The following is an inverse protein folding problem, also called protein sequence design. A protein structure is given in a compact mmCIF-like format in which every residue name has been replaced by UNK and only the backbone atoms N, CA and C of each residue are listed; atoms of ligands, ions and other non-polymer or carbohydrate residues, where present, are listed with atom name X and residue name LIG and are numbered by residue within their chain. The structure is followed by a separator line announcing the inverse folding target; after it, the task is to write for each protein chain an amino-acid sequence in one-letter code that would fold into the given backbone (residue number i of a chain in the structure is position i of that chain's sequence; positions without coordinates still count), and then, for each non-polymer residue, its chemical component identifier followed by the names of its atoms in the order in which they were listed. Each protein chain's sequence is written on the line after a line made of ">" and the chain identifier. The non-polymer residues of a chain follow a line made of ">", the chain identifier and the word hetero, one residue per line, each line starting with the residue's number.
data_IF_459012060092
#
_entry.id   IF_459012060092
#
_cell.length_a   1.000
_cell.length_b   1.000
_cell.length_c   1.000
_cell.angle_alpha   90.00
_cell.angle_beta   90.00
_cell.angle_gamma   90.00
#
_symmetry.space_group_name_H-M   'P 1'
#
loop_
_entity.id
_entity.type
_entity.pdbx_description
1 polymer ?
#
# COMPACT_ATOMS: atom_id res chain seq x y z
N UNK A 1 0.19 21.54 8.82
CA UNK A 1 -0.22 20.42 9.52
C UNK A 1 1.07 19.49 9.46
N UNK A 2 2.21 18.85 10.31
CA UNK A 2 3.13 18.39 9.49
C UNK A 2 2.79 16.31 10.13
N UNK A 3 3.90 16.09 8.82
CA UNK A 3 3.52 14.66 9.41
C UNK A 3 5.07 14.10 9.57
N UNK A 4 5.31 13.40 10.57
CA UNK A 4 6.54 12.66 10.68
C UNK A 4 6.16 11.53 10.66
N UNK A 5 7.30 10.38 9.94
CA UNK A 5 7.09 9.36 9.36
C UNK A 5 8.31 7.93 10.04
N UNK A 6 8.38 7.60 10.97
CA UNK A 6 8.89 6.58 11.79
C UNK A 6 9.10 4.87 10.99
N UNK A 7 9.89 4.48 10.74
CA UNK A 7 10.34 3.08 10.54
C UNK A 7 10.75 2.82 11.62
N UNK A 8 9.87 1.77 12.23
CA UNK A 8 10.15 1.13 14.00
C UNK A 8 11.06 -0.21 13.38
N UNK A 9 11.09 -0.64 12.21
CA UNK A 9 11.84 -1.70 11.69
C UNK A 9 13.16 -1.08 11.79
N UNK A 10 13.64 -0.25 11.40
CA UNK A 10 14.81 0.27 11.19
C UNK A 10 15.25 1.06 12.94
N UNK A 11 14.69 0.90 13.35
CA UNK A 11 14.79 1.95 14.89
C UNK A 11 15.45 0.84 15.64
N UNK A 12 16.58 0.57 16.82
CA UNK A 12 17.15 0.38 18.04
C UNK A 12 16.15 0.73 18.92
N UNK A 13 15.99 0.10 20.12
CA UNK A 13 15.10 0.44 21.40
C UNK A 13 15.49 1.73 22.06
N UNK A 14 16.70 1.85 21.96
CA UNK A 14 17.68 3.07 22.62
C UNK A 14 17.80 4.41 21.78
N UNK A 15 17.07 4.41 20.70
CA UNK A 15 17.01 4.97 19.39
C UNK A 15 15.66 5.86 19.68
N UNK A 16 14.59 5.05 20.12
CA UNK A 16 13.55 5.90 20.12
C UNK A 16 13.12 6.14 21.52
N UNK A 17 14.02 5.68 22.93
CA UNK A 17 14.14 6.03 24.25
C UNK A 17 14.70 7.29 24.45
N UNK A 18 15.59 7.34 23.47
CA UNK A 18 16.82 8.23 23.90
C UNK A 18 18.36 8.05 24.40
N UNK A 19 18.89 9.45 24.28
CA UNK A 19 20.12 9.39 25.34
C UNK A 19 20.16 9.44 26.58
N UNK A 20 20.26 8.75 27.85
CA UNK A 20 20.98 8.59 28.74
C UNK A 20 21.51 9.91 29.22
N UNK A 21 21.69 11.18 29.94
CA UNK A 21 23.03 11.46 30.38
C UNK A 21 22.63 12.06 31.68
N UNK A 22 23.53 12.39 32.15
CA UNK A 22 23.96 12.52 33.71
C UNK A 22 23.55 13.72 33.95
N UNK A 23 22.71 13.91 34.60
CA UNK A 23 22.31 15.24 35.55
C UNK A 23 23.01 15.58 36.75
N UNK A 24 24.11 16.21 36.66
CA UNK A 24 25.58 15.93 37.78
C UNK A 24 25.00 17.38 38.65
N UNK A 25 23.95 18.03 38.26
CA UNK A 25 23.32 18.82 39.83
C UNK A 25 22.35 18.03 40.31
N UNK A 26 21.60 17.05 40.16
CA UNK A 26 20.53 16.42 40.92
C UNK A 26 21.05 14.95 41.40
N UNK A 27 22.57 14.25 40.64
CA UNK A 27 22.83 13.18 40.82
C UNK A 27 21.75 12.11 40.31
N UNK A 28 20.98 12.24 39.00
CA UNK A 28 20.31 11.62 38.57
C UNK A 28 20.71 11.65 36.86
N UNK A 29 19.77 10.12 36.13
CA UNK A 29 19.52 10.42 34.86
C UNK A 29 18.42 10.63 34.21
N UNK A 30 19.01 11.77 33.41
CA UNK A 30 17.98 12.43 32.09
C UNK A 30 18.07 11.57 31.16
N UNK A 31 16.79 10.94 30.00
CA UNK A 31 16.82 10.68 28.92
C UNK A 31 16.24 11.92 28.15
N UNK A 32 17.64 12.18 27.05
CA UNK A 32 17.60 12.91 26.42
C UNK A 32 16.55 12.30 25.15
N UNK A 33 15.44 13.24 24.61
CA UNK A 33 14.54 12.51 23.18
C UNK A 33 15.32 12.82 22.14
N UNK A 34 15.43 12.17 20.95
CA UNK A 34 15.58 12.42 19.93
C UNK A 34 15.30 13.15 18.90
N UNK A 35 15.62 13.67 18.28
CA UNK A 35 15.47 14.86 17.13
C UNK A 35 13.87 14.81 16.70
N UNK A 36 14.18 13.38 16.28
CA UNK A 36 13.12 12.90 15.34
C UNK A 36 11.75 13.13 15.97
N UNK A 37 11.63 13.57 17.37
CA UNK A 37 9.94 13.41 17.91
C UNK A 37 9.60 14.64 17.82
N UNK A 38 8.75 14.94 17.74
CA UNK A 38 7.73 16.33 17.95
C UNK A 38 7.89 17.00 19.05
N UNK A 39 8.26 18.05 19.11
CA UNK A 39 8.57 18.80 20.52
C UNK A 39 7.31 20.07 20.57
N UNK A 40 7.21 20.28 19.71
CA UNK A 40 6.34 21.85 19.20
C UNK A 40 5.01 21.65 18.57
N UNK A 41 4.53 22.43 17.82
CA UNK A 41 3.44 22.68 16.74
C UNK A 41 2.19 21.40 16.81
N UNK A 42 1.72 21.02 15.66
CA UNK A 42 0.62 20.00 15.49
C UNK A 42 1.53 19.22 14.00
N UNK A 43 0.64 17.98 14.43
CA UNK A 43 0.83 17.03 13.04
C UNK A 43 0.69 15.37 13.24
N UNK A 44 0.93 14.78 12.64
CA UNK A 44 0.76 12.87 12.96
C UNK A 44 1.98 12.68 13.10
N UNK A 45 2.52 11.86 14.07
CA UNK A 45 3.36 11.26 14.38
C UNK A 45 2.81 9.90 13.94
N UNK A 46 3.45 9.07 12.63
CA UNK A 46 2.92 7.55 12.06
C UNK A 46 4.37 6.93 12.40
N UNK A 47 3.84 5.97 12.98
CA UNK A 47 4.41 4.65 13.09
C UNK A 47 4.38 3.55 12.11
N UNK A 48 5.18 3.19 11.10
CA UNK A 48 5.04 2.29 9.84
C UNK A 48 5.86 0.83 10.17
N UNK A 49 5.83 0.40 10.07
CA UNK A 49 6.16 -0.83 9.89
C UNK A 49 6.00 -2.02 11.44
N UNK A 50 4.95 -1.17 12.37
CA UNK A 50 5.36 -1.65 13.63
C UNK A 50 5.25 -3.30 13.81
N UNK A 51 4.57 -4.13 13.38
CA UNK A 51 4.80 -5.47 13.69
C UNK A 51 5.84 -6.00 12.90
N UNK A 52 6.72 -5.48 11.99
CA UNK A 52 7.96 -5.83 11.49
C UNK A 52 9.10 -5.42 12.66
N UNK A 53 8.69 -4.48 13.33
CA UNK A 53 9.77 -4.16 14.66
C UNK A 53 10.03 -5.20 15.83
N UNK A 54 10.71 -5.53 16.31
CA UNK A 54 11.59 -6.22 17.36
C UNK A 54 10.43 -6.53 18.57
N UNK A 55 9.75 -7.15 19.30
CA UNK A 55 9.24 -7.13 20.58
C UNK A 55 9.49 -6.47 21.61
N UNK A 56 10.83 -5.54 21.59
CA UNK A 56 11.03 -4.32 22.60
C UNK A 56 10.46 -3.18 22.07
N UNK A 57 11.24 -3.10 20.88
CA UNK A 57 10.36 -1.84 19.86
C UNK A 57 9.14 -1.44 19.71
N UNK A 58 8.60 -2.45 19.96
CA UNK A 58 6.33 -2.64 19.80
C UNK A 58 6.29 -2.11 21.06
N UNK A 59 6.96 -2.72 22.10
CA UNK A 59 6.35 -2.53 23.75
C UNK A 59 6.68 -0.85 23.50
N UNK A 60 7.65 -0.40 23.33
CA UNK A 60 8.05 1.30 23.45
C UNK A 60 7.23 1.95 22.61
N UNK A 61 6.74 1.60 21.45
CA UNK A 61 6.57 2.41 20.12
C UNK A 61 4.30 2.00 21.20
N UNK A 62 4.26 1.16 21.46
CA UNK A 62 3.26 1.17 22.36
C UNK A 62 2.87 2.43 23.68
N UNK A 63 3.64 2.29 24.12
CA UNK A 63 4.08 3.50 25.20
C UNK A 63 3.65 4.67 24.32
N UNK A 64 4.56 4.56 23.55
CA UNK A 64 4.28 6.26 22.87
C UNK A 64 3.32 6.60 22.46
N UNK A 65 2.23 5.48 21.74
CA UNK A 65 0.89 5.41 21.41
C UNK A 65 0.10 5.58 21.98
N UNK A 66 -0.11 4.70 22.80
CA UNK A 66 -1.30 5.09 24.43
C UNK A 66 -1.15 6.23 25.03
N UNK A 67 -0.27 5.98 26.04
CA UNK A 67 0.54 6.82 26.91
C UNK A 67 0.99 8.27 26.32
N UNK A 68 1.14 8.85 25.06
CA UNK A 68 1.18 9.48 24.64
C UNK A 68 2.93 9.94 25.21
N UNK A 69 3.69 8.63 25.32
CA UNK A 69 5.27 8.86 26.30
C UNK A 69 6.23 7.98 25.68
N UNK A 70 7.09 8.65 25.95
CA UNK A 70 8.64 7.47 25.95
C UNK A 70 9.53 7.55 26.60
N UNK A 71 9.92 7.05 28.08
CA UNK A 71 11.11 7.27 29.04
C UNK A 71 10.46 8.80 29.98
N UNK A 72 11.25 10.03 29.81
CA UNK A 72 10.84 11.19 29.90
C UNK A 72 10.20 12.16 28.90
N UNK A 73 9.90 12.01 28.10
CA UNK A 73 9.35 12.22 26.51
C UNK A 73 8.12 12.48 26.33
N UNK A 74 6.80 13.12 26.37
CA UNK A 74 5.58 13.06 26.18
C UNK A 74 5.07 13.63 24.90
N UNK A 75 4.09 13.48 23.95
CA UNK A 75 4.22 13.73 22.32
C UNK A 75 3.05 14.89 22.68
N UNK A 76 3.33 16.03 22.03
CA UNK A 76 2.61 17.72 22.60
C UNK A 76 0.87 17.25 21.84
N UNK A 77 0.36 17.52 22.57
CA UNK A 77 -1.61 17.50 22.80
C UNK A 77 -2.11 17.77 21.02
N UNK A 78 -1.41 18.93 20.53
CA UNK A 78 -1.55 18.72 18.97
C UNK A 78 -1.20 17.95 17.89
N UNK A 79 -0.48 16.68 18.26
CA UNK A 79 -0.44 15.90 17.24
C UNK A 79 -0.65 14.32 17.53
N UNK A 80 -1.56 13.46 16.40
CA UNK A 80 -2.29 12.64 16.69
C UNK A 80 -1.28 11.30 16.30
N UNK A 81 -1.16 10.51 17.24
CA UNK A 81 0.00 9.24 17.50
C UNK A 81 -1.05 8.37 16.26
N UNK A 82 -0.32 7.79 14.96
CA UNK A 82 -0.82 6.46 14.33
C UNK A 82 0.15 5.44 13.91
N UNK A 83 -0.04 3.70 13.93
CA UNK A 83 0.85 3.19 13.36
C UNK A 83 0.01 2.46 12.09
N UNK A 84 0.89 1.74 11.41
CA UNK A 84 0.68 1.19 10.33
C UNK A 84 1.34 -0.50 10.51
N UNK A 85 0.73 -1.74 10.17
CA UNK A 85 1.40 -2.97 9.79
C UNK A 85 0.91 -3.48 8.70
N UNK A 86 1.62 -4.54 8.21
CA UNK A 86 1.77 -5.17 7.18
C UNK A 86 0.51 -6.56 7.91
N UNK A 87 -0.44 -7.13 7.23
CA UNK A 87 -0.83 -8.65 8.18
C UNK A 87 0.13 -9.71 7.43
N UNK A 88 -0.33 -10.21 8.84
CA UNK A 88 0.71 -11.48 8.78
C UNK A 88 0.33 -12.40 7.78
N UNK A 89 -0.89 -12.59 6.94
CA UNK A 89 -1.03 -13.03 6.07
C UNK A 89 -0.51 -12.69 4.55
N UNK A 90 0.50 -11.20 4.71
CA UNK A 90 1.52 -11.02 3.68
C UNK A 90 3.29 -11.44 3.78
N UNK A 91 3.58 -11.44 5.22
CA UNK A 91 4.79 -11.97 5.40
C UNK A 91 5.01 -12.88 6.74
N UNK A 92 6.02 -13.64 6.10
CA UNK A 92 6.48 -14.54 7.47
C UNK A 92 7.37 -14.41 8.55
N UNK A 93 7.70 -13.01 8.57
CA UNK A 93 8.63 -12.43 9.54
C UNK A 93 8.08 -11.45 10.05
N UNK A 94 6.30 -11.60 10.66
CA UNK A 94 5.54 -10.40 11.52
C UNK A 94 5.67 -10.99 12.48
N UNK A 95 5.62 -10.15 13.86
CA UNK A 95 6.01 -10.30 14.98
C UNK A 95 4.29 -10.28 15.37
N UNK A 96 3.73 -11.26 16.12
CA UNK A 96 2.25 -11.10 16.74
C UNK A 96 2.36 -9.99 17.67
N UNK A 97 1.08 -9.30 17.59
CA UNK A 97 0.65 -8.43 18.56
C UNK A 97 -0.50 -8.56 19.44
N UNK A 98 0.43 -8.94 20.67
CA UNK A 98 -0.21 -9.72 22.14
C UNK A 98 -1.92 -9.03 22.00
N UNK A 99 -2.65 -10.29 21.95
CA UNK A 99 -4.23 -9.78 22.34
C UNK A 99 -4.62 -8.40 22.69
N UNK A 100 -4.12 -8.81 24.30
CA UNK A 100 -4.81 -7.43 25.30
C UNK A 100 -3.93 -6.18 24.86
N UNK A 101 -3.58 -6.09 23.88
CA UNK A 101 -2.79 -4.96 23.87
C UNK A 101 -3.02 -4.35 21.83
N UNK A 102 -3.33 -5.36 21.30
CA UNK A 102 -3.97 -5.09 20.28
C UNK A 102 -5.61 -4.44 20.54
N UNK A 103 -6.58 -4.79 22.10
CA UNK A 103 -7.72 -4.51 22.32
C UNK A 103 -7.91 -3.06 22.44
N UNK A 104 -6.28 -2.08 22.57
CA UNK A 104 -5.87 -0.45 22.88
C UNK A 104 -5.68 0.01 21.70
N UNK A 105 -5.98 -0.42 20.39
CA UNK A 105 -5.98 0.43 19.00
C UNK A 105 -7.19 0.71 18.38
N UNK A 106 -7.78 1.30 18.11
CA UNK A 106 -8.48 0.84 16.53
C UNK A 106 -8.12 0.54 15.01
N UNK A 107 -8.59 -1.03 15.15
CA UNK A 107 -7.83 -1.10 13.66
C UNK A 107 -8.64 -0.88 12.35
N UNK A 108 -7.80 -0.59 11.96
CA UNK A 108 -8.36 0.12 10.23
C UNK A 108 -7.90 -0.88 9.24
N UNK A 109 -8.41 -1.82 8.67
CA UNK A 109 -7.80 -2.34 7.31
C UNK A 109 -7.92 -2.12 6.05
N UNK A 110 -7.23 -1.40 5.08
CA UNK A 110 -7.04 -1.31 4.48
C UNK A 110 -6.75 -2.38 3.00
N UNK A 111 -7.55 -2.18 2.20
CA UNK A 111 -7.58 -3.26 1.08
C UNK A 111 -7.67 -2.48 -0.28
N UNK A 112 -7.17 -3.21 -0.93
CA UNK A 112 -6.63 -3.07 -2.76
C UNK A 112 -8.57 -3.01 -3.57
N UNK A 113 -8.93 -1.71 -3.50
CA UNK A 113 -10.35 -2.01 -4.51
C UNK A 113 -10.44 -1.80 -5.41
N UNK A 114 -11.06 -1.71 -6.28
CA UNK A 114 -10.68 -1.56 -8.37
C UNK A 114 -11.49 -0.22 -7.96
N UNK A 115 -12.69 0.19 -7.75
CA UNK A 115 -13.06 1.35 -8.40
C UNK A 115 -12.56 2.47 -7.63
N UNK A 116 -12.10 2.33 -6.63
CA UNK A 116 -10.90 3.45 -5.80
C UNK A 116 -10.06 3.34 -6.47
N UNK A 117 -9.55 2.24 -7.22
CA UNK A 117 -7.66 2.63 -7.71
C UNK A 117 -8.20 2.98 -8.85
N UNK A 118 -9.19 2.79 -9.91
CA UNK A 118 -9.44 3.58 -10.73
C UNK A 118 -10.33 4.99 -11.16
N UNK A 119 -10.53 5.39 -10.00
CA UNK A 119 -10.83 6.73 -9.73
C UNK A 119 -9.54 7.65 -9.49
N UNK A 120 -8.51 6.71 -8.87
CA UNK A 120 -6.83 7.64 -8.74
C UNK A 120 -6.37 7.36 -10.18
N UNK A 121 -6.57 6.20 -10.70
CA UNK A 121 -6.24 5.72 -12.32
C UNK A 121 -6.57 6.87 -13.07
N UNK A 122 -7.46 7.10 -13.51
CA UNK A 122 -7.94 8.73 -14.34
C UNK A 122 -7.36 10.11 -13.96
N UNK A 123 -7.64 10.11 -12.53
CA UNK A 123 -6.87 11.75 -11.94
C UNK A 123 -5.02 11.22 -12.37
N UNK A 124 -4.47 10.02 -12.57
CA UNK A 124 -3.11 10.19 -12.53
C UNK A 124 -2.75 9.66 -14.09
N UNK A 125 -3.37 9.88 -15.15
CA UNK A 125 -3.26 9.26 -16.36
C UNK A 125 -2.77 7.60 -16.62
N UNK A 126 -3.43 6.52 -15.85
CA UNK A 126 -2.70 5.49 -16.42
C UNK A 126 -3.28 5.15 -17.83
N UNK A 127 -2.30 4.26 -17.99
CA UNK A 127 -3.01 3.90 -19.74
C UNK A 127 -3.80 3.37 -19.90
N UNK A 128 -5.39 3.66 -20.77
CA UNK A 128 -6.74 2.68 -21.02
C UNK A 128 -5.99 1.69 -20.96
N UNK A 129 -5.37 0.94 -21.73
CA UNK A 129 -5.25 -0.31 -21.94
C UNK A 129 -5.04 -1.64 -20.42
N UNK A 130 -4.31 -0.73 -19.37
CA UNK A 130 -3.89 -1.08 -18.10
C UNK A 130 -5.29 -0.89 -17.81
N UNK A 131 -5.92 0.10 -17.42
CA UNK A 131 -7.12 0.25 -16.74
C UNK A 131 -8.15 -0.70 -17.39
N UNK A 132 -9.02 -0.62 -18.53
CA UNK A 132 -9.71 -1.42 -19.24
C UNK A 132 -9.12 -2.70 -18.83
N UNK A 133 -7.95 -3.65 -18.66
CA UNK A 133 -7.87 -5.04 -18.36
C UNK A 133 -7.92 -5.33 -17.09
N UNK A 134 -8.00 -3.84 -15.72
CA UNK A 134 -7.87 -4.11 -14.81
C UNK A 134 -9.20 -4.20 -14.31
N UNK A 135 -10.24 -3.30 -15.56
CA UNK A 135 -11.58 -3.78 -14.85
C UNK A 135 -12.14 -4.64 -15.30
N UNK A 136 -11.58 -5.58 -16.41
CA UNK A 136 -12.01 -6.74 -17.32
C UNK A 136 -11.38 -7.73 -16.06
N UNK A 137 -10.28 -8.09 -15.18
CA UNK A 137 -9.81 -8.58 -14.15
C UNK A 137 -9.39 -8.35 -13.03
N UNK A 138 -10.26 -7.76 -12.31
CA UNK A 138 -10.13 -6.83 -11.27
C UNK A 138 -9.27 -7.58 -9.77
N UNK A 139 -9.20 -8.84 -9.63
CA UNK A 139 -8.83 -9.17 -9.22
C UNK A 139 -6.98 -9.68 -8.98
N UNK A 140 -6.84 -8.98 -10.52
CA UNK A 140 -5.33 -8.59 -10.67
C UNK A 140 -4.71 -7.34 -10.37
N UNK A 141 -5.67 -6.45 -9.78
CA UNK A 141 -5.22 -5.14 -9.01
C UNK A 141 -4.29 -5.34 -8.23
N UNK A 142 -4.66 -6.73 -7.09
CA UNK A 142 -4.05 -7.07 -6.15
C UNK A 142 -3.91 -8.53 -5.96
N UNK A 143 -2.60 -9.14 -6.08
CA UNK A 143 -2.73 -10.78 -6.32
C UNK A 143 -1.49 -11.12 -5.61
N UNK A 144 -1.23 -11.14 -4.54
CA UNK A 144 0.36 -11.87 -3.90
C UNK A 144 0.57 -13.22 -4.55
N UNK A 145 2.08 -13.17 -4.66
CA UNK A 145 2.58 -14.61 -4.81
C UNK A 145 4.26 -14.38 -3.91
N UNK A 146 4.04 -15.44 -2.98
CA UNK A 146 4.94 -15.02 -1.92
C UNK A 146 6.69 -15.97 -2.81
N UNK A 147 5.97 -16.73 -3.90
CA UNK A 147 7.07 -17.48 -4.76
C UNK A 147 8.08 -16.70 -5.87
N UNK A 148 6.99 -15.61 -6.34
CA UNK A 148 7.37 -14.56 -7.27
C UNK A 148 8.17 -13.34 -6.46
N UNK A 149 9.44 -12.53 -7.50
CA UNK A 149 9.52 -11.42 -7.04
C UNK A 149 9.20 -10.46 -7.80
N UNK A 150 8.02 -10.64 -8.36
CA UNK A 150 7.24 -9.74 -9.34
C UNK A 150 5.55 -10.37 -9.22
N UNK A 151 5.00 -9.78 -8.64
CA UNK A 151 3.64 -9.80 -8.63
C UNK A 151 2.89 -8.36 -8.65
N UNK A 152 1.21 -8.66 -9.08
CA UNK A 152 0.16 -7.68 -9.36
C UNK A 152 0.10 -6.99 -7.90
N UNK A 153 0.13 -5.64 -7.75
CA UNK A 153 -0.12 -4.89 -6.78
C UNK A 153 -0.65 -3.57 -7.23
N UNK A 154 -0.85 -2.74 -6.23
CA UNK A 154 -1.64 -0.91 -7.23
C UNK A 154 -0.29 -0.40 -7.28
N UNK A 155 0.75 -0.60 -6.32
CA UNK A 155 1.78 -0.03 -7.29
C UNK A 155 3.12 -0.64 -7.90
N UNK A 156 2.83 -2.20 -8.07
CA UNK A 156 3.38 -2.30 -9.36
C UNK A 156 2.78 -2.80 -10.83
N UNK A 157 1.64 -1.94 -10.77
CA UNK A 157 0.38 -1.26 -11.72
C UNK A 157 0.89 -0.16 -12.30
N UNK A 158 1.44 0.93 -11.22
CA UNK A 158 2.00 2.55 -11.75
C UNK A 158 3.36 2.39 -11.89
N UNK A 159 4.79 0.79 -11.70
CA UNK A 159 5.48 1.09 -12.07
C UNK A 159 5.36 0.13 -13.64
N UNK A 160 4.41 -0.62 -13.47
CA UNK A 160 4.08 -1.19 -15.31
C UNK A 160 3.59 -0.23 -16.85
N UNK A 161 2.78 1.08 -15.33
CA UNK A 161 2.58 1.99 -16.54
C UNK A 161 3.48 2.54 -16.82
N UNK A 162 4.90 3.22 -16.36
CA UNK A 162 5.44 3.84 -16.77
C UNK A 162 6.65 2.93 -17.76
N UNK A 163 7.14 1.74 -17.44
CA UNK A 163 7.49 0.32 -18.75
C UNK A 163 6.66 0.49 -19.67
N UNK A 164 4.92 0.26 -19.76
CA UNK A 164 4.10 0.49 -20.50
C UNK A 164 4.39 1.51 -21.61
N UNK A 165 3.98 2.91 -21.18
CA UNK A 165 4.43 3.64 -21.63
C UNK A 165 5.79 3.73 -22.86
N UNK A 166 7.11 3.04 -22.78
CA UNK A 166 8.36 3.08 -22.78
C UNK A 166 8.02 2.05 -23.88
N UNK A 167 7.21 1.24 -23.70
CA UNK A 167 6.84 -0.28 -24.48
C UNK A 167 8.59 -0.98 -23.84
N UNK A 168 8.81 -1.03 -22.76
CA UNK A 168 9.25 -2.29 -21.98
C UNK A 168 8.02 -3.37 -21.54
N UNK A 169 9.13 -4.36 -21.19
CA UNK A 169 8.46 -5.53 -20.73
C UNK A 169 7.47 -5.19 -19.10
N UNK A 170 6.84 -5.40 -18.77
CA UNK A 170 6.06 -5.39 -18.24
C UNK A 170 6.47 -6.32 -16.59
N UNK A 171 6.82 -7.83 -17.52
CA UNK A 171 6.37 -8.79 -16.77
C UNK A 171 7.47 -8.65 -15.56
N UNK A 172 8.51 -7.79 -15.48
CA UNK A 172 9.61 -7.77 -14.31
C UNK A 172 8.89 -7.13 -12.72
N UNK A 173 7.08 -6.29 -13.28
CA UNK A 173 7.03 -6.00 -11.72
C UNK A 173 5.74 -6.60 -11.73
N UNK A 174 5.12 -7.08 -12.90
CA UNK A 174 3.50 -7.75 -12.07
C UNK A 174 3.57 -9.11 -12.25
N UNK A 175 4.61 -9.68 -13.06
CA UNK A 175 4.95 -11.18 -13.12
C UNK A 175 4.37 -11.40 -14.36
N UNK A 176 4.82 -12.34 -14.97
CA UNK A 176 4.95 -13.13 -16.35
C UNK A 176 3.33 -13.10 -16.77
N UNK A 177 2.13 -13.99 -15.54
CA UNK A 177 1.19 -14.11 -16.01
C UNK A 177 0.47 -13.30 -16.39
N UNK A 178 0.52 -12.11 -15.27
CA UNK A 178 -0.62 -11.08 -15.77
C UNK A 178 -0.03 -10.04 -16.90
N UNK A 179 1.67 -10.04 -17.36
CA UNK A 179 1.75 -9.63 -18.33
C UNK A 179 1.22 -10.01 -19.57
N UNK A 180 1.02 -11.10 -19.56
CA UNK A 180 0.53 -11.64 -20.74
C UNK A 180 -0.79 -12.25 -20.79
N UNK A 181 -1.70 -11.66 -20.16
CA UNK A 181 -3.05 -12.04 -19.93
C UNK A 181 -2.95 -10.36 -20.33
N UNK A 182 -2.95 -9.21 -20.18
CA UNK A 182 -2.41 -8.00 -20.52
C UNK A 182 -2.10 -7.73 -22.02
N UNK A 183 -1.05 -8.50 -22.51
CA UNK A 183 -0.52 -8.30 -23.77
C UNK A 183 -1.96 -9.09 -24.86
N UNK A 184 -2.36 -10.26 -24.56
CA UNK A 184 -4.01 -10.77 -25.02
C UNK A 184 -4.96 -9.90 -24.96
N UNK A 185 -5.06 -9.48 -23.79
CA UNK A 185 -6.59 -8.27 -23.69
C UNK A 185 -6.33 -7.11 -24.70
N UNK A 186 -4.62 -6.58 -24.68
CA UNK A 186 -4.50 -5.26 -25.55
C UNK A 186 -5.00 -5.92 -27.26
N UNK A 187 -4.21 -7.11 -27.60
CA UNK A 187 -4.44 -7.46 -28.99
C UNK A 187 -5.94 -7.36 -29.38
N UNK A 188 -7.38 -8.03 -28.07
CA UNK A 188 -8.28 -7.77 -28.53
C UNK A 188 -8.99 -6.15 -28.85
N UNK A 189 -8.05 -6.03 -27.66
CA UNK A 189 -9.02 -4.46 -27.55
C UNK A 189 -8.62 -3.42 -28.62
N UNK A 190 -7.15 -3.64 -29.18
CA UNK A 190 -7.16 -3.32 -30.56
C UNK A 190 -7.93 -3.61 -32.11
N UNK A 191 -8.63 -4.56 -31.62
CA UNK A 191 -9.66 -4.96 -32.71
C UNK A 191 -10.97 -4.39 -32.22
N UNK A 192 -11.08 -3.72 -31.44
CA UNK A 192 -12.85 -3.42 -30.89
C UNK A 192 -12.84 -2.38 -32.46
N UNK A 193 -13.90 -2.30 -32.66
CA UNK A 193 -14.62 -0.81 -33.66
C UNK A 193 -14.15 0.21 -32.53
N UNK A 194 -14.23 1.52 -33.43
CA UNK A 194 -14.50 2.26 -32.13
C UNK A 194 -15.31 2.85 -32.20
N UNK A 195 -15.87 2.64 -31.12
CA UNK A 195 -17.01 3.13 -30.32
C UNK A 195 -17.64 4.61 -30.73
N UNK A 196 -16.80 5.49 -31.59
CA UNK A 196 -18.09 6.95 -31.72
C UNK A 196 -18.74 6.42 -33.38
N UNK A 197 -17.68 5.32 -33.67
CA UNK A 197 -17.92 5.27 -35.06
C UNK A 197 -19.49 3.79 -34.62
N UNK A 198 -19.34 3.03 -34.09
CA UNK A 198 -20.20 2.45 -33.56
C UNK A 198 -21.59 3.29 -33.38
N UNK A 199 -21.57 3.98 -32.18
CA UNK A 199 -22.63 5.00 -31.53
C UNK A 199 -22.90 6.27 -32.77
N UNK A 200 -22.16 6.45 -33.62
CA UNK A 200 -23.06 7.03 -35.03
C UNK A 200 -23.36 5.95 -36.55
N UNK A 201 -23.89 4.78 -35.85
CA UNK A 201 -24.39 3.89 -36.80
C UNK A 201 -23.61 3.36 -37.96
N UNK A 202 -22.44 3.50 -37.56
CA UNK A 202 -21.06 3.72 -39.75
C UNK A 202 -20.78 2.34 -39.20
N UNK A 203 -20.90 1.04 -38.45
CA UNK A 203 -20.12 -0.07 -37.96
C UNK A 203 -21.48 -1.40 -38.69
N UNK A 204 -20.89 -2.07 -39.60
CA UNK A 204 -21.38 -3.03 -39.90
C UNK A 204 -21.18 -4.26 -39.18
N UNK A 205 -21.74 -4.50 -37.63
CA UNK A 205 -21.52 -5.69 -36.95
C UNK A 205 -21.78 -7.06 -37.89
N UNK A 206 -21.00 -7.76 -38.39
CA UNK A 206 -20.89 -8.71 -38.91
C UNK A 206 -19.86 -10.17 -38.42
N UNK A 207 -19.78 -9.77 -37.39
CA UNK A 207 -18.84 -10.71 -36.16
C UNK A 207 -19.43 -11.33 -35.03
N UNK A 208 -20.45 -11.35 -34.81
CA UNK A 208 -21.16 -12.08 -33.77
C UNK A 208 -22.33 -13.31 -33.78
N UNK A 209 -22.51 -13.44 -35.18
CA UNK A 209 -23.39 -14.54 -35.59
C UNK A 209 -22.87 -15.67 -36.44
N UNK A 210 -22.11 -16.65 -35.66
CA UNK A 210 -21.37 -17.84 -35.58
C UNK A 210 -22.56 -18.93 -35.33
N UNK A 211 -23.67 -18.93 -36.35
CA UNK A 211 -24.14 -20.50 -36.40
C UNK A 211 -25.04 -21.19 -34.87
N UNK A 212 -25.80 -20.71 -34.84
CA UNK A 212 -26.87 -22.03 -34.02
C UNK A 212 -27.85 -22.81 -35.29
N UNK A 213 -28.12 -23.47 -35.48
CA UNK A 213 -27.88 -24.08 -36.86
C UNK A 213 -29.89 -23.82 -35.97
N UNK A 214 -30.96 -23.57 -36.54
CA UNK A 214 -32.15 -23.97 -36.85
C UNK A 214 -32.69 -24.74 -36.45
N UNK A 215 -33.05 -25.46 -35.38
CA UNK A 215 -34.39 -25.87 -34.96
C UNK A 215 -35.75 -25.52 -35.28
N UNK A 216 -36.47 -25.76 -36.64
CA UNK A 216 -37.54 -25.62 -37.03
C UNK A 216 -38.80 -26.79 -36.44
N UNK A 217 -39.88 -26.13 -36.17
CA UNK A 217 -40.94 -26.76 -34.71
C UNK A 217 -40.82 -26.97 -33.45
#
# INVERSE_FOLDING_TARGET
>A
MQMIDLRLSQLAPTDLRGLPVADTEHGLSRWYPPEFLPREGQGILFLDELNLAPPAMQGMAQQLILDRRVGSYTVPDDWFVGAAGNRKEDRASVFDMPAPLANRFIHLNVEPHFESFKIYALQNTIHEHILGFLSFRPALLHKLDPQQPAWPSPRSWMIANKLYALNMDISYVVGMGAASELASFVKLYNQLPDVEVVLQGMVRISYFLRSHPSIML
#
